data_IF_648795052073
#
_entry.id   IF_648795052073
#
_cell.length_a   1.000
_cell.length_b   1.000
_cell.length_c   1.000
_cell.angle_alpha   90.00
_cell.angle_beta   90.00
_cell.angle_gamma   90.00
#
_symmetry.space_group_name_H-M   'P 1'
#
loop_
_entity.id
_entity.type
_entity.pdbx_description
1 polymer ?
#
# COMPACT_ATOMS: atom_id res chain seq x y z
N UNK A 1 -7.10 12.75 33.68
CA UNK A 1 -5.49 11.39 33.92
C UNK A 1 -5.82 10.06 32.68
N UNK A 2 -4.17 10.46 31.72
CA UNK A 2 -4.11 9.92 30.84
C UNK A 2 -3.71 7.95 30.80
N UNK A 3 -4.88 7.20 31.57
CA UNK A 3 -4.47 5.76 32.14
C UNK A 3 -2.97 4.98 30.93
N UNK A 4 -2.42 4.24 31.31
CA UNK A 4 -1.81 3.09 30.50
C UNK A 4 -2.00 3.26 29.29
N UNK A 5 -3.38 2.65 29.10
CA UNK A 5 -3.73 2.80 27.35
C UNK A 5 -3.91 3.42 26.45
N UNK A 6 -4.26 4.30 27.24
CA UNK A 6 -4.53 6.03 26.48
C UNK A 6 -2.78 6.34 26.01
N UNK A 7 -1.88 6.34 26.75
CA UNK A 7 -0.63 6.81 26.45
C UNK A 7 0.35 5.51 25.82
N UNK A 8 0.07 4.24 25.85
CA UNK A 8 0.22 3.44 24.39
C UNK A 8 -0.22 3.16 23.34
N UNK A 9 -1.41 3.55 23.21
CA UNK A 9 -2.41 4.27 21.70
C UNK A 9 -1.57 5.47 21.20
N UNK A 10 -1.02 6.54 22.00
CA UNK A 10 -0.54 7.13 21.63
C UNK A 10 1.05 6.87 20.96
N UNK A 11 1.95 6.38 21.86
CA UNK A 11 2.65 5.48 21.21
C UNK A 11 2.90 4.89 19.97
N UNK A 12 1.67 3.96 19.68
CA UNK A 12 1.11 3.18 18.66
C UNK A 12 0.87 4.52 17.50
N UNK A 13 0.21 5.29 17.78
CA UNK A 13 0.27 6.35 17.13
C UNK A 13 1.14 7.30 16.56
N UNK A 14 2.17 7.45 17.28
CA UNK A 14 3.39 8.08 16.89
C UNK A 14 4.31 7.34 16.08
N UNK A 15 4.41 6.01 16.22
CA UNK A 15 5.16 4.75 15.32
C UNK A 15 4.42 4.93 14.02
N UNK A 16 2.95 4.63 13.93
CA UNK A 16 2.45 4.07 12.89
C UNK A 16 2.10 5.33 12.04
N UNK A 17 1.31 6.58 12.87
CA UNK A 17 0.59 7.28 11.63
C UNK A 17 1.05 8.77 12.12
N UNK A 18 2.51 9.12 12.17
CA UNK A 18 3.48 9.95 12.60
C UNK A 18 2.46 11.19 13.59
N UNK A 19 2.12 10.66 14.83
CA UNK A 19 1.33 12.00 15.88
C UNK A 19 2.57 11.68 16.74
N UNK A 20 2.31 12.92 17.78
CA UNK A 20 3.27 13.54 18.09
C UNK A 20 3.89 12.34 19.92
N UNK A 21 5.16 12.42 19.56
CA UNK A 21 5.76 11.70 20.69
C UNK A 21 5.28 12.15 22.00
N UNK A 22 4.97 10.92 23.16
CA UNK A 22 3.90 11.20 24.33
C UNK A 22 5.37 11.61 24.87
N UNK A 23 4.77 12.38 26.28
CA UNK A 23 6.06 12.76 26.66
C UNK A 23 6.33 11.73 28.24
N UNK A 24 7.79 11.67 28.04
CA UNK A 24 8.05 10.33 28.93
C UNK A 24 9.25 9.72 28.41
N UNK A 25 9.07 9.35 26.89
CA UNK A 25 9.65 8.54 25.90
C UNK A 25 10.75 9.79 25.09
N UNK A 26 11.83 8.85 24.97
CA UNK A 26 13.18 9.49 24.04
C UNK A 26 12.89 9.78 22.95
N UNK A 27 12.39 10.79 21.91
CA UNK A 27 12.27 10.97 20.56
C UNK A 27 12.70 10.74 19.83
N UNK A 28 14.06 10.32 20.07
CA UNK A 28 15.26 9.69 18.62
C UNK A 28 15.21 8.00 18.85
N UNK A 29 14.82 7.72 19.97
CA UNK A 29 14.53 6.25 20.11
C UNK A 29 13.38 5.67 19.44
N UNK A 30 11.96 6.58 19.31
CA UNK A 30 10.60 6.80 18.70
C UNK A 30 10.75 6.47 17.30
N UNK A 31 11.76 7.54 16.96
CA UNK A 31 12.25 7.24 15.05
C UNK A 31 12.74 6.28 14.93
N UNK A 32 13.65 5.91 15.66
CA UNK A 32 14.65 4.96 15.32
C UNK A 32 13.59 3.53 15.08
N UNK A 33 12.86 3.61 16.09
CA UNK A 33 11.49 2.29 15.49
C UNK A 33 10.60 2.71 14.45
N UNK A 34 10.25 3.92 14.30
CA UNK A 34 9.17 4.13 13.46
C UNK A 34 9.64 4.17 12.14
N UNK A 35 11.21 4.40 11.85
CA UNK A 35 11.98 3.77 10.91
C UNK A 35 11.79 2.91 10.32
N UNK A 36 12.49 2.05 11.35
CA UNK A 36 12.01 0.35 11.33
C UNK A 36 11.28 0.19 11.01
N UNK A 37 10.00 0.52 11.67
CA UNK A 37 8.81 0.02 11.09
C UNK A 37 8.21 0.32 10.09
N UNK A 38 8.73 1.51 8.89
CA UNK A 38 8.37 1.72 7.85
C UNK A 38 9.22 0.59 6.63
N UNK A 39 10.30 0.34 7.22
CA UNK A 39 11.23 -0.33 6.41
C UNK A 39 10.70 -1.88 6.33
N UNK A 40 10.52 -2.37 7.57
CA UNK A 40 9.40 -3.49 7.68
C UNK A 40 8.05 -3.88 6.71
N UNK A 41 7.34 -2.81 7.10
CA UNK A 41 6.42 -2.92 6.34
C UNK A 41 6.49 -3.11 4.73
N UNK A 42 7.54 -1.79 4.34
CA UNK A 42 8.02 -1.85 2.82
C UNK A 42 8.28 -3.41 2.26
N UNK A 43 8.92 -4.08 3.18
CA UNK A 43 9.07 -5.96 2.81
C UNK A 43 7.95 -6.49 2.98
N UNK A 44 7.06 -6.35 3.82
CA UNK A 44 5.98 -7.13 3.70
C UNK A 44 5.17 -6.65 2.39
N UNK A 45 4.87 -5.17 2.13
CA UNK A 45 4.13 -4.92 1.24
C UNK A 45 4.60 -5.30 -0.34
N UNK A 46 5.98 -5.43 -0.38
CA UNK A 46 6.50 -5.65 -1.57
C UNK A 46 6.60 -7.03 -1.70
N UNK A 47 6.17 -7.83 -0.73
CA UNK A 47 6.21 -9.40 -1.38
C UNK A 47 4.34 -9.54 -1.18
N UNK A 48 3.60 -8.89 -1.05
CA UNK A 48 2.55 -8.80 -0.93
C UNK A 48 2.27 -8.40 -2.60
N UNK A 49 3.22 -7.49 -3.27
CA UNK A 49 3.00 -6.49 -4.04
C UNK A 49 4.57 -6.51 -5.07
N UNK A 50 4.66 -7.82 -5.60
CA UNK A 50 5.93 -7.92 -6.12
C UNK A 50 6.36 -6.91 -7.38
N UNK A 51 5.28 -7.03 -8.66
CA UNK A 51 5.45 -6.28 -9.62
C UNK A 51 5.67 -4.33 -9.89
N UNK A 52 4.54 -3.84 -8.21
CA UNK A 52 4.80 -2.75 -8.18
C UNK A 52 6.27 -2.85 -7.57
N UNK A 53 6.54 -3.21 -6.69
CA UNK A 53 7.96 -2.73 -6.14
C UNK A 53 9.23 -3.51 -7.07
N UNK A 54 9.36 -4.02 -7.65
CA UNK A 54 9.96 -4.19 -8.46
C UNK A 54 10.62 -3.14 -9.88
N UNK A 55 9.20 -2.41 -9.96
CA UNK A 55 8.90 -1.31 -10.79
C UNK A 55 9.43 -0.11 -10.36
N UNK A 56 9.03 0.27 -9.40
CA UNK A 56 9.76 1.28 -8.54
C UNK A 56 11.25 0.99 -8.29
N UNK A 57 11.50 -0.25 -7.91
CA UNK A 57 13.44 -0.16 -7.81
C UNK A 57 13.52 0.49 -6.79
N UNK A 58 14.52 1.18 -6.84
CA UNK A 58 15.62 1.97 -5.94
C UNK A 58 14.87 2.84 -5.22
N UNK A 59 13.59 3.46 -5.69
CA UNK A 59 12.84 4.43 -5.29
C UNK A 59 11.65 3.49 -4.27
N UNK A 60 11.83 2.47 -4.73
CA UNK A 60 10.57 1.27 -3.34
C UNK A 60 10.55 2.08 -2.08
N UNK A 61 11.59 2.10 -1.29
CA UNK A 61 11.67 2.74 0.01
C UNK A 61 11.22 4.26 0.20
N UNK A 62 12.03 4.71 -0.78
CA UNK A 62 11.81 5.90 -0.67
C UNK A 62 10.05 6.38 -0.78
N UNK A 63 9.48 6.30 -2.00
CA UNK A 63 8.32 6.38 -2.18
C UNK A 63 7.03 5.70 -0.96
N UNK A 64 7.60 4.30 -0.70
CA UNK A 64 7.00 3.75 0.19
C UNK A 64 6.91 4.54 1.87
N UNK A 65 7.95 4.70 2.13
CA UNK A 65 8.03 6.09 3.39
C UNK A 65 7.40 7.14 3.32
N UNK A 66 7.62 7.59 2.32
CA UNK A 66 6.84 9.28 2.31
C UNK A 66 5.28 8.93 2.15
N UNK A 67 4.50 7.76 1.67
CA UNK A 67 3.17 7.36 1.59
C UNK A 67 2.65 7.06 2.95
N UNK A 68 3.34 6.20 3.28
CA UNK A 68 3.09 5.27 5.39
C UNK A 68 3.33 6.25 5.94
N UNK A 69 4.63 7.21 6.22
CA UNK A 69 5.19 7.95 7.19
C UNK A 69 4.01 8.48 7.86
N UNK A 70 2.60 8.69 7.88
CA UNK A 70 1.33 9.20 7.83
C UNK A 70 0.16 8.47 8.08
N UNK A 71 -0.02 7.63 7.95
CA UNK A 71 -0.75 6.24 7.50
C UNK A 71 -0.76 4.98 8.81
N UNK A 72 -1.74 4.80 9.25
CA UNK A 72 -1.79 3.69 10.00
C UNK A 72 -1.73 2.60 8.97
N UNK A 73 -1.06 1.25 9.53
CA UNK A 73 -1.51 -0.18 8.47
C UNK A 73 -2.81 -0.78 8.09
N UNK A 74 -3.50 -0.41 7.02
CA UNK A 74 -4.70 -1.63 6.84
C UNK A 74 -4.45 -2.95 6.42
N UNK A 75 -2.67 -3.10 6.51
CA UNK A 75 -2.32 -4.62 5.91
C UNK A 75 -2.52 -4.57 4.81
N UNK A 76 -0.77 -5.75 4.52
CA UNK A 76 0.30 -5.12 3.28
C UNK A 76 -0.40 -5.15 2.24
N UNK A 77 -1.38 -5.78 2.19
CA UNK A 77 -2.75 -6.10 0.83
C UNK A 77 -3.44 -4.90 -0.10
N UNK A 78 -3.98 -4.27 1.13
CA UNK A 78 -5.02 -3.28 1.11
C UNK A 78 -3.88 -1.98 1.33
N UNK A 79 -3.26 -1.76 1.78
CA UNK A 79 -1.71 -0.59 1.40
C UNK A 79 -0.88 -0.72 0.39
N UNK A 80 -0.33 -1.86 -0.03
CA UNK A 80 -0.24 -2.05 -1.53
C UNK A 80 -1.17 -0.95 -2.76
N UNK A 81 -2.50 -1.65 -2.20
CA UNK A 81 -3.32 -1.29 -3.26
C UNK A 81 -3.49 0.37 -3.73
N UNK A 82 -3.39 1.13 -2.36
CA UNK A 82 -4.05 2.37 -2.07
C UNK A 82 -2.59 2.95 -2.23
N UNK A 83 -1.68 2.24 -2.24
CA UNK A 83 -0.38 3.25 -2.95
C UNK A 83 -0.72 3.00 -4.31
N UNK A 84 -0.95 1.85 -4.89
CA UNK A 84 -0.78 1.79 -6.38
C UNK A 84 -1.39 2.89 -7.32
N UNK A 85 -2.87 2.55 -6.43
CA UNK A 85 -4.04 3.57 -7.02
C UNK A 85 -3.44 4.84 -7.03
N UNK A 86 -3.32 5.13 -5.63
CA UNK A 86 -2.35 6.76 -5.65
C UNK A 86 -1.47 7.35 -6.79
N UNK A 87 -0.44 6.38 -7.20
CA UNK A 87 0.58 6.66 -8.23
C UNK A 87 -0.35 6.78 -9.00
N UNK A 88 -1.00 6.10 -9.54
CA UNK A 88 -2.54 5.75 -10.86
C UNK A 88 -2.42 7.08 -11.20
N UNK A 89 -3.20 7.33 -10.39
CA UNK A 89 -4.30 9.17 -10.11
C UNK A 89 -3.08 9.57 -10.08
N UNK A 90 -1.56 10.35 -9.94
CA UNK A 90 -0.89 11.13 -10.59
C UNK A 90 -0.16 10.56 -11.33
N UNK A 91 -0.18 10.04 -12.66
CA UNK A 91 0.41 9.27 -13.43
C UNK A 91 1.67 8.85 -13.42
N UNK A 92 1.80 8.22 -11.92
CA UNK A 92 3.42 7.91 -11.64
C UNK A 92 3.43 6.78 -11.66
N UNK A 93 2.45 6.14 -11.52
CA UNK A 93 2.46 4.48 -11.71
C UNK A 93 3.32 3.83 -12.80
N UNK A 94 4.42 3.45 -12.70
CA UNK A 94 4.74 2.62 -13.84
C UNK A 94 4.12 1.23 -14.68
N UNK A 95 4.13 1.50 -16.11
CA UNK A 95 3.46 0.64 -17.01
C UNK A 95 3.60 -1.17 -16.02
N UNK A 96 4.78 -1.48 -15.76
CA UNK A 96 4.65 -3.03 -14.80
C UNK A 96 3.72 -2.79 -13.80
N UNK A 97 3.89 -1.71 -13.17
CA UNK A 97 2.83 -1.74 -11.80
C UNK A 97 1.66 -1.46 -12.17
N UNK A 98 1.95 -0.98 -13.22
CA UNK A 98 -0.34 -1.09 -13.84
C UNK A 98 -0.63 -2.60 -13.92
N UNK A 99 0.13 -3.27 -14.65
CA UNK A 99 -0.76 -4.83 -15.36
C UNK A 99 -0.74 -5.46 -13.95
N UNK A 100 -0.16 -5.37 -12.31
CA UNK A 100 -0.31 -5.74 -11.45
C UNK A 100 -1.52 -5.35 -11.15
N UNK A 101 -1.78 -3.95 -10.78
CA UNK A 101 -2.92 -2.99 -10.64
C UNK A 101 -4.46 -3.55 -10.91
N UNK A 102 -4.22 -3.47 -12.60
CA UNK A 102 -5.48 -3.74 -13.00
C UNK A 102 -5.70 -5.01 -13.01
N UNK A 103 -4.79 -6.09 -12.97
CA UNK A 103 -4.97 -7.88 -13.08
C UNK A 103 -5.97 -8.01 -11.47
N UNK A 104 -4.95 -7.12 -10.49
CA UNK A 104 -5.97 -7.59 -9.17
C UNK A 104 -7.58 -6.58 -9.42
N UNK A 105 -7.39 -5.61 -9.79
CA UNK A 105 -9.24 -4.81 -9.83
C UNK A 105 -10.14 -6.19 -10.91
N UNK A 106 -9.43 -6.36 -11.96
CA UNK A 106 -10.04 -7.17 -12.35
C UNK A 106 -10.84 -8.39 -11.90
N UNK A 107 -10.08 -9.04 -11.11
CA UNK A 107 -10.09 -10.65 -10.57
C UNK A 107 -10.70 -10.11 -8.71
N UNK A 108 -10.18 -8.90 -8.40
CA UNK A 108 -10.95 -9.02 -6.91
C UNK A 108 -11.82 -7.09 -7.38
N UNK A 109 -12.84 -7.41 -6.00
CA UNK A 109 -13.31 -6.00 -5.72
C UNK A 109 -12.64 -5.73 -4.54
N UNK A 110 -12.61 -4.29 -4.13
CA UNK A 110 -11.89 -3.58 -3.07
C UNK A 110 -12.22 -1.85 -3.33
N UNK A 111 -13.13 -1.57 -2.06
CA UNK A 111 -13.34 -0.80 -1.93
C UNK A 111 -13.08 0.41 -1.47
N UNK A 112 -11.44 0.00 -0.39
CA UNK A 112 -10.87 1.47 0.36
C UNK A 112 -10.55 0.51 1.49
N UNK A 113 -11.74 -0.03 2.02
CA UNK A 113 -11.68 0.23 3.61
C UNK A 113 -12.33 -1.59 3.59
N UNK A 114 -12.87 -2.25 3.06
CA UNK A 114 -13.41 -3.58 3.28
C UNK A 114 -12.26 -4.96 2.39
N UNK A 115 -11.80 -5.54 3.17
CA UNK A 115 -10.98 -7.09 2.55
C UNK A 115 -11.46 -7.26 1.32
N UNK A 116 -10.49 -7.30 0.42
CA UNK A 116 -11.13 -7.64 -1.15
C UNK A 116 -11.43 -8.84 -1.00
N UNK A 117 -12.64 -8.91 -2.24
CA UNK A 117 -13.35 -9.97 -2.35
C UNK A 117 -13.38 -10.31 -3.59
N UNK A 118 -13.20 -11.83 -4.43
CA UNK A 118 -13.17 -12.13 -5.71
C UNK A 118 -14.32 -11.57 -6.77
N UNK A 119 -13.99 -11.08 -7.59
CA UNK A 119 -15.13 -11.12 -8.37
C UNK A 119 -15.67 -12.21 -9.45
N UNK A 120 -16.87 -12.45 -8.86
CA UNK A 120 -17.72 -13.56 -9.92
C UNK A 120 -18.19 -13.08 -11.58
N UNK A 121 -18.03 -11.86 -12.06
CA UNK A 121 -18.49 -11.12 -13.29
C UNK A 121 -17.11 -10.76 -13.83
N UNK A 122 -17.46 -11.17 -15.32
CA UNK A 122 -16.00 -10.61 -16.34
C UNK A 122 -15.81 -9.11 -15.71
N UNK A 123 -14.95 -8.61 -15.64
CA UNK A 123 -14.20 -7.37 -15.85
C UNK A 123 -13.28 -6.92 -16.62
N UNK A 124 -13.06 -5.70 -17.43
CA UNK A 124 -11.65 -5.16 -17.59
C UNK A 124 -11.52 -4.00 -17.07
N UNK A 125 -10.36 -3.59 -17.09
CA UNK A 125 -9.73 -2.64 -15.86
C UNK A 125 -8.26 -2.34 -16.77
N UNK A 126 -8.04 -0.82 -16.41
CA UNK A 126 -6.95 -0.21 -16.98
C UNK A 126 -6.18 0.85 -15.72
N UNK A 127 -5.09 0.46 -15.65
CA UNK A 127 -4.19 1.59 -14.46
C UNK A 127 -2.43 1.68 -15.60
N UNK A 128 -2.73 2.95 -15.48
CA UNK A 128 -1.09 2.78 -16.44
C UNK A 128 -1.13 2.33 -17.80
N UNK A 129 -1.51 2.77 -18.33
CA UNK A 129 -1.77 2.44 -19.98
C UNK A 129 -1.87 0.89 -20.12
N UNK A 130 -1.93 0.10 -19.24
CA UNK A 130 -2.55 -1.55 -18.89
C UNK A 130 -3.52 -1.43 -18.67
N UNK A 131 -4.27 -2.36 -20.25
CA UNK A 131 -5.78 -2.72 -20.05
C UNK A 131 -5.71 -4.21 -19.27
N UNK A 132 -6.62 -4.77 -18.87
CA UNK A 132 -6.60 -6.39 -18.10
C UNK A 132 -7.87 -6.41 -18.04
N UNK A 133 -8.24 -7.82 -19.13
CA UNK A 133 -9.81 -8.40 -19.19
C UNK A 133 -9.54 -9.65 -18.34
N UNK A 134 -10.71 -9.34 -17.40
CA UNK A 134 -11.00 -11.05 -17.12
C UNK A 134 -12.57 -11.37 -17.42
N UNK A 135 -12.40 -12.65 -17.69
CA UNK A 135 -13.89 -13.71 -18.34
C UNK A 135 -13.54 -14.89 -18.15
N UNK A 136 -14.48 -15.10 -17.68
CA UNK A 136 -14.96 -17.22 -17.77
C UNK A 136 -13.50 -17.73 -16.53
N UNK A 137 -12.84 -17.00 -15.81
CA UNK A 137 -11.72 -17.48 -15.12
C UNK A 137 -10.19 -17.35 -15.24
N UNK A 138 -10.18 -16.56 -16.87
CA UNK A 138 -8.98 -16.47 -17.68
C UNK A 138 -9.01 -14.86 -17.18
N UNK A 139 -7.56 -14.45 -17.00
CA UNK A 139 -6.83 -13.25 -17.25
C UNK A 139 -6.00 -12.84 -18.47
N UNK A 140 -6.18 -11.66 -19.34
CA UNK A 140 -5.41 -11.28 -20.29
C UNK A 140 -5.23 -9.69 -20.12
N UNK A 141 -3.70 -9.87 -20.66
CA UNK A 141 -3.20 -8.24 -20.39
C UNK A 141 -2.73 -8.00 -21.41
N UNK A 142 -3.42 -6.59 -21.86
CA UNK A 142 -3.19 -6.06 -23.32
C UNK A 142 -2.18 -4.75 -22.96
N UNK A 143 -1.16 -4.02 -23.31
CA UNK A 143 -1.26 -2.75 -23.19
C UNK A 143 -1.71 -2.25 -24.43
N UNK A 144 -1.79 -0.84 -23.56
CA UNK A 144 -2.60 0.27 -25.00
C UNK A 144 -0.67 0.94 -25.48
N UNK A 145 -1.02 0.34 -26.73
CA UNK A 145 -0.15 1.58 -27.48
C UNK A 145 -0.34 2.63 -27.62
#
# INVERSE_FOLDING_TARGET
>A
MSGLAARQAALVAALTSGAPVPPGFDARRVEVARVALLRKRAGEVARQWPGLAAALGPRWHGVWAGWAATRPTDGSLRDGWDLARELAARDDLPPAAGAELATREATMRYDGTTAPRPRRLPAVRRAAGTIVVQAAGRVRVLRAT
#
